data_IF_154809983690
#
_entry.id   IF_154809983690
#
_cell.length_a   1.000
_cell.length_b   1.000
_cell.length_c   1.000
_cell.angle_alpha   90.00
_cell.angle_beta   90.00
_cell.angle_gamma   90.00
#
_symmetry.space_group_name_H-M   'P 1'
#
loop_
_entity.id
_entity.type
_entity.pdbx_description
1 polymer ?
#
# COMPACT_ATOMS: atom_id res chain seq x y z
N UNK A 1 4.63 -6.68 -17.13
CA UNK A 1 5.26 -5.95 -16.01
C UNK A 1 6.91 -5.25 -16.27
N UNK A 2 6.85 -4.54 -15.34
CA UNK A 2 8.35 -3.88 -15.13
C UNK A 2 9.49 -4.45 -13.79
N UNK A 3 9.93 -5.29 -14.84
CA UNK A 3 10.56 -6.29 -14.01
C UNK A 3 11.52 -5.47 -12.91
N UNK A 4 12.48 -4.51 -13.88
CA UNK A 4 13.25 -3.68 -13.46
C UNK A 4 12.73 -3.10 -11.75
N UNK A 5 11.71 -2.37 -11.95
CA UNK A 5 10.80 -1.58 -11.22
C UNK A 5 10.65 -2.45 -9.77
N UNK A 6 10.54 -3.88 -10.03
CA UNK A 6 10.51 -4.20 -8.99
C UNK A 6 11.22 -5.14 -8.38
N UNK A 7 12.46 -5.23 -8.80
CA UNK A 7 13.74 -5.93 -8.46
C UNK A 7 14.19 -4.50 -7.58
N UNK A 8 14.06 -3.30 -7.73
CA UNK A 8 15.20 -1.77 -7.48
C UNK A 8 14.32 -2.26 -6.27
N UNK A 9 13.11 -2.06 -5.94
CA UNK A 9 11.54 -2.27 -5.10
C UNK A 9 12.36 -3.19 -4.40
N UNK A 10 12.78 -4.79 -4.67
CA UNK A 10 12.57 -5.49 -3.29
C UNK A 10 14.15 -5.53 -3.15
N UNK A 11 15.29 -4.99 -4.02
CA UNK A 11 16.44 -4.77 -3.79
C UNK A 11 16.56 -3.87 -2.40
N UNK A 12 16.04 -2.32 -2.31
CA UNK A 12 15.98 -1.44 -1.79
C UNK A 12 14.98 -2.14 -0.75
N UNK A 13 14.31 -2.76 -0.26
CA UNK A 13 13.17 -3.44 0.93
C UNK A 13 14.38 -4.53 1.32
N UNK A 14 15.16 -5.01 0.39
CA UNK A 14 16.02 -6.23 1.85
C UNK A 14 17.52 -5.22 2.26
N UNK A 15 17.40 -3.99 1.28
CA UNK A 15 18.69 -3.02 2.47
C UNK A 15 18.28 -3.00 3.83
N UNK A 16 16.68 -2.92 3.69
CA UNK A 16 16.36 -2.28 4.75
C UNK A 16 15.82 -3.02 5.88
N UNK A 17 15.88 -4.51 5.08
CA UNK A 17 15.61 -6.15 5.72
C UNK A 17 13.88 -5.71 5.94
N UNK A 18 13.31 -4.63 4.86
CA UNK A 18 11.52 -4.54 4.80
C UNK A 18 10.92 -6.29 4.13
N UNK A 19 11.79 -6.38 2.97
CA UNK A 19 11.38 -7.33 2.12
C UNK A 19 12.70 -8.57 1.58
N UNK A 20 12.05 -9.67 1.27
CA UNK A 20 12.76 -10.49 1.66
C UNK A 20 13.88 -10.63 0.14
N UNK A 21 14.85 -10.79 -0.04
CA UNK A 21 15.86 -10.97 -0.80
C UNK A 21 15.39 -12.43 -1.55
N UNK A 22 14.82 -12.05 -2.88
CA UNK A 22 14.39 -13.27 -3.95
C UNK A 22 15.68 -14.45 -3.93
N UNK A 23 17.39 -14.03 -4.12
CA UNK A 23 18.46 -14.53 -4.21
C UNK A 23 19.48 -15.37 -3.03
N UNK A 24 18.96 -15.09 -2.11
CA UNK A 24 19.60 -15.35 -0.91
C UNK A 24 19.94 -17.12 -0.46
N UNK A 25 21.06 -17.67 -0.94
CA UNK A 25 21.16 -19.05 -0.82
C UNK A 25 21.46 -19.04 1.33
N UNK A 26 21.40 -20.25 1.20
CA UNK A 26 21.17 -20.89 2.89
C UNK A 26 22.37 -20.26 3.76
N UNK A 27 23.70 -19.92 3.33
CA UNK A 27 24.33 -19.31 4.32
C UNK A 27 24.74 -18.35 4.79
N UNK A 28 23.70 -17.26 3.89
CA UNK A 28 23.83 -15.88 5.00
C UNK A 28 22.30 -15.79 5.97
N UNK A 29 21.93 -16.71 5.96
CA UNK A 29 20.61 -17.06 6.94
C UNK A 29 20.91 -16.27 8.56
N UNK A 30 21.91 -16.36 8.89
CA UNK A 30 22.80 -15.72 10.28
C UNK A 30 22.73 -14.29 10.54
N UNK A 31 23.91 -13.74 9.18
CA UNK A 31 23.69 -12.53 9.18
C UNK A 31 22.31 -11.87 9.28
N UNK A 32 21.49 -12.12 8.15
CA UNK A 32 20.31 -11.72 8.14
C UNK A 32 19.25 -11.57 9.94
N UNK A 33 19.41 -12.63 10.06
CA UNK A 33 19.21 -12.31 11.21
C UNK A 33 19.29 -11.70 12.61
N UNK A 34 20.97 -11.68 12.78
CA UNK A 34 21.75 -10.60 13.29
C UNK A 34 20.71 -9.45 12.95
N UNK A 35 20.99 -8.81 11.35
CA UNK A 35 20.33 -7.47 11.05
C UNK A 35 19.17 -7.39 11.36
N UNK A 36 18.17 -7.94 11.47
CA UNK A 36 16.76 -8.12 11.96
C UNK A 36 16.63 -7.86 13.21
N UNK A 37 17.35 -8.87 14.50
CA UNK A 37 17.69 -8.54 15.56
C UNK A 37 18.10 -6.82 16.57
N UNK A 38 19.24 -6.32 15.74
CA UNK A 38 19.37 -5.10 15.43
C UNK A 38 18.55 -4.20 15.09
N UNK A 39 18.08 -4.13 14.38
CA UNK A 39 16.45 -3.32 13.41
C UNK A 39 15.44 -3.45 14.66
N UNK A 40 14.95 -4.39 14.96
CA UNK A 40 13.85 -4.65 15.87
C UNK A 40 14.89 -3.70 17.39
N UNK A 41 16.18 -3.96 17.64
CA UNK A 41 16.19 -3.19 19.27
C UNK A 41 16.12 -1.94 18.60
N UNK A 42 17.14 -1.17 17.49
CA UNK A 42 16.81 0.00 17.14
C UNK A 42 15.27 1.07 16.83
N UNK A 43 14.50 0.32 16.40
CA UNK A 43 13.27 0.29 16.45
C UNK A 43 12.42 0.70 17.55
N UNK A 44 12.35 -0.37 18.59
CA UNK A 44 11.87 -0.60 20.04
C UNK A 44 12.36 0.82 20.61
N UNK A 45 14.14 1.15 20.83
CA UNK A 45 14.73 1.96 21.44
C UNK A 45 14.23 3.10 21.43
N UNK A 46 14.36 3.17 20.03
CA UNK A 46 14.04 4.67 18.92
C UNK A 46 12.40 5.04 19.51
N UNK A 47 11.53 3.96 19.29
CA UNK A 47 10.22 4.35 19.69
C UNK A 47 9.90 4.71 21.21
N UNK A 48 10.85 3.72 22.54
CA UNK A 48 10.44 3.92 23.69
C UNK A 48 11.28 5.86 23.98
N UNK A 49 12.13 5.87 23.13
CA UNK A 49 12.82 7.25 23.47
C UNK A 49 12.07 8.60 22.97
N UNK A 50 11.37 8.35 21.99
CA UNK A 50 10.19 8.99 21.33
C UNK A 50 9.46 9.50 21.80
N UNK A 51 8.49 8.27 22.57
CA UNK A 51 7.47 8.46 23.75
C UNK A 51 7.83 9.29 24.78
N UNK A 52 8.97 9.16 25.47
CA UNK A 52 9.82 9.41 26.29
C UNK A 52 10.07 10.93 26.20
N UNK A 53 10.17 11.48 25.24
CA UNK A 53 10.31 12.74 25.11
C UNK A 53 9.45 13.51 25.04
N UNK A 54 8.40 12.86 24.23
CA UNK A 54 7.25 13.38 23.74
C UNK A 54 6.47 13.27 25.31
N UNK A 55 6.57 13.24 26.07
CA UNK A 55 5.79 12.99 27.52
C UNK A 55 6.55 14.08 28.40
N UNK A 56 7.87 14.21 28.14
CA UNK A 56 8.31 15.47 28.93
C UNK A 56 8.42 17.02 28.26
N UNK A 57 8.39 16.76 27.23
CA UNK A 57 8.49 18.01 26.90
C UNK A 57 7.01 18.96 26.92
N UNK A 58 6.33 19.24 27.05
CA UNK A 58 5.14 19.98 26.73
C UNK A 58 3.85 19.88 27.49
N UNK A 59 2.99 21.12 28.19
CA UNK A 59 1.44 20.95 28.51
C UNK A 59 0.82 21.17 27.44
N UNK A 60 0.91 19.86 26.39
CA UNK A 60 -0.03 20.12 25.66
C UNK A 60 -1.04 19.44 25.96
N UNK A 61 -2.25 19.86 25.42
CA UNK A 61 -3.78 19.33 25.68
C UNK A 61 -3.89 17.82 25.86
N UNK A 62 -4.69 17.07 26.29
CA UNK A 62 -4.43 15.41 26.48
C UNK A 62 -4.60 14.68 25.38
N UNK A 63 -5.47 15.45 24.75
CA UNK A 63 -5.76 14.78 23.43
C UNK A 63 -4.50 14.60 22.45
N UNK A 64 -4.37 15.70 22.20
CA UNK A 64 -2.67 16.05 21.14
C UNK A 64 -1.76 14.48 21.68
N UNK A 65 -1.53 14.53 22.98
CA UNK A 65 -0.52 14.01 23.57
C UNK A 65 -0.68 12.58 23.43
N UNK A 66 -2.10 11.64 23.73
CA UNK A 66 -2.71 10.74 22.85
C UNK A 66 -2.29 10.58 21.60
N UNK A 67 -3.05 11.24 20.64
CA UNK A 67 -2.62 11.09 18.94
C UNK A 67 -1.05 10.90 19.11
N UNK A 68 -0.49 11.72 19.39
CA UNK A 68 1.41 11.41 19.06
C UNK A 68 1.51 10.23 19.53
N UNK A 69 1.72 9.81 20.57
CA UNK A 69 1.86 8.56 21.29
C UNK A 69 0.85 7.06 20.36
N UNK A 70 0.10 7.33 19.87
CA UNK A 70 -0.66 6.37 19.97
C UNK A 70 -0.27 6.28 17.97
N UNK A 71 0.27 7.13 17.28
CA UNK A 71 1.10 7.32 15.88
C UNK A 71 2.02 6.86 16.13
N UNK A 72 3.40 7.14 17.06
CA UNK A 72 4.36 6.99 17.53
C UNK A 72 4.01 4.97 17.82
N UNK A 73 2.82 4.23 18.33
CA UNK A 73 2.68 2.89 18.83
C UNK A 73 1.99 2.11 17.56
N UNK A 74 1.43 2.84 17.14
CA UNK A 74 0.82 2.16 15.63
C UNK A 74 2.31 1.87 14.29
N UNK A 75 3.47 3.20 14.22
CA UNK A 75 4.54 3.13 13.40
C UNK A 75 5.29 1.65 13.98
N UNK A 76 5.48 1.77 15.05
CA UNK A 76 6.48 0.79 15.99
C UNK A 76 5.51 -0.56 15.57
N UNK A 77 4.04 -0.55 15.51
CA UNK A 77 3.45 -1.90 15.38
C UNK A 77 3.57 -2.41 13.46
N UNK A 78 3.77 -1.55 12.82
CA UNK A 78 3.62 -1.00 11.44
C UNK A 78 5.51 -1.97 10.74
N UNK A 79 6.01 -1.18 11.72
CA UNK A 79 7.30 -1.48 11.61
C UNK A 79 7.87 -3.08 12.31
N UNK A 80 7.23 -3.53 12.83
CA UNK A 80 7.40 -4.94 13.57
C UNK A 80 6.45 -6.28 12.73
N UNK A 81 5.10 -5.68 12.04
CA UNK A 81 4.30 -6.27 11.38
C UNK A 81 4.99 -6.76 9.83
N UNK A 82 5.69 -5.66 9.15
CA UNK A 82 6.43 -5.59 7.73
C UNK A 82 8.05 -6.71 8.30
N UNK A 83 8.33 -6.57 9.30
CA UNK A 83 9.21 -7.45 9.68
C UNK A 83 9.07 -8.84 10.00
N UNK A 84 8.24 -9.42 10.31
CA UNK A 84 6.96 -10.49 10.21
C UNK A 84 6.86 -11.01 9.26
N UNK A 85 6.15 -10.14 8.08
CA UNK A 85 5.38 -10.33 6.58
C UNK A 85 7.28 -10.66 5.54
N UNK A 86 8.22 -10.13 6.15
CA UNK A 86 9.66 -10.72 5.64
C UNK A 86 10.08 -12.02 5.88
N UNK A 87 9.53 -12.37 6.95
CA UNK A 87 9.74 -14.06 7.11
C UNK A 87 9.16 -15.07 6.09
N UNK A 88 7.83 -14.65 5.82
CA UNK A 88 6.81 -15.10 4.68
C UNK A 88 7.48 -15.32 3.32
N UNK A 89 8.99 -16.09 3.16
CA UNK A 89 9.41 -16.01 1.80
C UNK A 89 8.61 -16.71 0.92
N UNK A 90 8.08 -18.23 1.65
CA UNK A 90 7.50 -18.96 0.65
C UNK A 90 6.30 -18.22 -0.03
N UNK A 91 5.37 -17.50 0.87
CA UNK A 91 4.40 -16.68 -0.31
C UNK A 91 4.89 -15.46 -0.74
N UNK A 92 6.05 -14.33 -0.03
CA UNK A 92 6.25 -13.79 -1.03
C UNK A 92 6.92 -14.24 -2.71
N UNK A 93 7.49 -15.29 -2.49
CA UNK A 93 8.18 -16.58 -3.87
C UNK A 93 6.76 -16.93 -4.35
N UNK A 94 5.64 -17.00 -4.00
CA UNK A 94 4.40 -17.65 -4.79
C UNK A 94 3.48 -16.64 -5.10
N UNK A 95 3.19 -15.36 -4.50
CA UNK A 95 3.08 -14.08 -4.70
C UNK A 95 3.54 -13.69 -6.60
N UNK A 96 4.73 -13.30 -6.42
CA UNK A 96 5.80 -12.79 -7.61
C UNK A 96 6.00 -14.43 -8.87
N UNK A 97 5.76 -15.51 -8.46
CA UNK A 97 5.60 -16.62 -9.06
C UNK A 97 4.15 -16.50 -10.20
N UNK A 98 3.32 -16.03 -9.49
CA UNK A 98 1.74 -16.19 -9.88
C UNK A 98 1.69 -15.36 -10.68
N UNK A 99 2.27 -14.04 -10.53
CA UNK A 99 1.91 -12.45 -10.98
C UNK A 99 2.77 -13.17 -12.33
N UNK A 100 3.69 -13.81 -12.93
CA UNK A 100 4.50 -14.08 -13.79
C UNK A 100 4.13 -14.96 -14.58
N UNK A 101 3.83 -16.24 -14.37
CA UNK A 101 2.94 -16.93 -14.98
C UNK A 101 1.71 -16.66 -15.69
N UNK A 102 0.98 -15.61 -14.54
CA UNK A 102 -0.26 -14.72 -15.38
C UNK A 102 0.25 -14.23 -16.44
N UNK A 103 1.60 -13.17 -16.19
CA UNK A 103 2.03 -12.23 -17.72
C UNK A 103 2.73 -13.13 -18.64
N UNK A 104 3.17 -14.59 -18.20
CA UNK A 104 3.37 -15.27 -19.63
C UNK A 104 2.16 -15.60 -20.05
N UNK A 105 0.99 -16.74 -19.55
CA UNK A 105 0.05 -16.73 -20.32
C UNK A 105 -0.91 -15.87 -20.96
N UNK A 106 -0.96 -14.23 -20.71
CA UNK A 106 -1.25 -13.20 -21.19
C UNK A 106 -0.34 -12.85 -22.14
N UNK A 107 0.52 -12.69 -22.04
CA UNK A 107 1.40 -12.32 -23.36
C UNK A 107 1.17 -13.23 -24.74
N UNK A 108 0.85 -14.03 -24.11
CA UNK A 108 0.54 -15.22 -26.14
C UNK A 108 -0.02 -14.08 -27.25
N UNK A 109 -1.25 -13.04 -26.32
CA UNK A 109 -2.41 -12.75 -26.70
C UNK A 109 -2.10 -11.58 -27.06
N UNK A 110 -1.22 -10.30 -26.31
CA UNK A 110 -1.68 -8.88 -26.14
C UNK A 110 -0.08 -8.40 -25.70
N UNK A 111 0.24 -7.64 -27.30
CA UNK A 111 1.48 -7.60 -27.72
C UNK A 111 1.43 -5.92 -26.94
N UNK A 112 2.05 -5.57 -25.98
CA UNK A 112 1.95 -4.32 -25.37
C UNK A 112 3.35 -3.39 -25.14
N UNK A 113 2.94 -1.99 -25.34
CA UNK A 113 3.50 -1.37 -25.26
C UNK A 113 3.74 -0.93 -23.78
N UNK A 114 5.16 -1.33 -23.38
CA UNK A 114 5.61 -1.38 -21.98
C UNK A 114 5.75 0.95 -21.47
N UNK A 115 4.88 1.85 -21.50
CA UNK A 115 5.16 2.26 -20.28
C UNK A 115 6.37 2.60 -19.41
N UNK A 116 7.26 2.96 -19.39
CA UNK A 116 8.61 2.69 -18.11
C UNK A 116 7.58 3.49 -17.10
N UNK A 117 6.74 2.99 -15.83
CA UNK A 117 6.48 2.72 -15.05
C UNK A 117 7.83 3.50 -13.76
N UNK A 118 8.99 2.43 -14.07
CA UNK A 118 10.00 3.07 -13.51
C UNK A 118 10.66 4.56 -13.47
N UNK A 119 10.97 4.71 -13.96
CA UNK A 119 11.03 6.26 -14.49
C UNK A 119 10.13 7.50 -13.47
N UNK A 120 8.85 7.44 -13.77
CA UNK A 120 7.68 7.58 -13.17
C UNK A 120 8.07 7.80 -11.29
N UNK A 121 8.26 6.24 -10.98
CA UNK A 121 8.07 5.78 -9.54
C UNK A 121 10.04 6.72 -9.34
N UNK A 122 10.52 6.48 -9.53
CA UNK A 122 11.97 7.12 -9.45
C UNK A 122 12.08 8.78 -9.65
N UNK A 123 11.43 9.53 -10.06
CA UNK A 123 10.94 10.66 -10.23
C UNK A 123 10.29 11.44 -8.40
N UNK A 124 8.85 10.24 -8.50
CA UNK A 124 8.43 10.44 -7.02
C UNK A 124 9.07 10.37 -6.39
N UNK A 125 9.99 9.27 -5.63
CA UNK A 125 11.22 8.75 -4.83
C UNK A 125 11.92 9.87 -4.46
N UNK A 126 12.38 10.86 -5.90
CA UNK A 126 13.01 12.08 -5.43
C UNK A 126 12.82 13.03 -5.14
N UNK A 127 11.63 13.40 -5.55
CA UNK A 127 10.44 14.36 -4.72
C UNK A 127 10.31 14.17 -3.12
N UNK A 128 9.62 13.32 -2.95
CA UNK A 128 9.49 13.04 -2.03
C UNK A 128 10.70 13.17 -0.66
N UNK A 129 11.88 13.08 -1.47
CA UNK A 129 13.40 12.68 -0.48
C UNK A 129 13.24 14.27 -0.47
N UNK A 130 13.69 15.00 -1.15
CA UNK A 130 13.71 16.49 -1.36
C UNK A 130 12.71 17.00 -0.38
N UNK A 131 11.79 16.59 -0.43
CA UNK A 131 10.52 17.02 0.65
C UNK A 131 11.02 16.81 1.86
N UNK A 132 11.61 15.57 2.40
CA UNK A 132 11.70 14.97 3.61
C UNK A 132 13.09 15.88 3.95
N UNK A 133 14.24 16.51 3.25
CA UNK A 133 15.17 16.53 3.62
C UNK A 133 14.90 18.84 4.01
N UNK A 134 13.75 18.67 3.04
CA UNK A 134 13.45 20.57 3.38
C UNK A 134 12.80 20.24 5.00
N UNK A 135 12.15 19.81 4.95
CA UNK A 135 10.67 19.11 6.37
C UNK A 135 12.31 19.27 7.45
N UNK A 136 13.12 18.47 7.56
CA UNK A 136 14.08 18.09 8.28
C UNK A 136 15.00 19.39 8.51
N UNK A 137 15.78 20.11 7.54
CA UNK A 137 15.87 21.36 7.72
C UNK A 137 15.34 22.41 8.44
N UNK A 138 14.73 22.85 8.01
CA UNK A 138 13.07 23.93 8.40
C UNK A 138 13.26 23.55 9.99
N UNK A 139 12.71 22.42 10.56
CA UNK A 139 12.45 21.91 11.73
C UNK A 139 13.69 22.06 12.85
N UNK A 140 14.81 21.61 11.80
CA UNK A 140 16.21 21.89 12.41
C UNK A 140 16.33 23.31 13.06
N UNK A 141 15.99 24.42 11.98
CA UNK A 141 16.22 25.45 12.19
C UNK A 141 15.48 26.24 13.39
N UNK A 142 14.05 25.99 13.55
CA UNK A 142 12.53 25.98 14.55
C UNK A 142 13.35 25.50 15.74
N UNK A 143 13.47 24.26 16.18
CA UNK A 143 13.29 23.51 17.19
C UNK A 143 14.90 23.32 17.50
N UNK A 144 16.39 23.09 17.09
CA UNK A 144 17.10 22.55 17.28
C UNK A 144 17.26 21.25 17.40
N UNK A 145 18.35 20.78 18.07
CA UNK A 145 18.92 19.49 18.25
C UNK A 145 17.73 18.80 19.11
N UNK A 146 16.78 19.32 19.67
CA UNK A 146 15.48 18.86 20.32
C UNK A 146 14.71 18.27 19.28
N UNK A 147 14.31 18.57 17.99
CA UNK A 147 13.79 18.22 17.15
C UNK A 147 14.30 16.89 16.54
N UNK A 148 15.76 16.06 16.72
CA UNK A 148 15.93 14.88 16.51
C UNK A 148 15.53 14.25 17.40
N UNK A 149 15.84 14.43 18.57
CA UNK A 149 15.41 13.39 19.60
C UNK A 149 14.33 13.42 19.77
N UNK A 150 12.96 13.94 19.00
CA UNK A 150 11.66 13.81 19.12
C UNK A 150 11.15 12.82 17.66
N UNK A 151 11.73 13.46 16.80
CA UNK A 151 11.15 13.26 15.69
C UNK A 151 12.15 12.13 14.39
N UNK A 152 13.15 11.74 15.07
CA UNK A 152 13.93 10.68 14.09
C UNK A 152 13.60 9.49 13.91
N UNK A 153 13.28 9.14 14.55
CA UNK A 153 12.49 7.86 14.95
C UNK A 153 11.47 7.88 13.90
N UNK A 154 10.08 8.67 13.72
CA UNK A 154 8.94 9.24 13.39
C UNK A 154 9.50 9.06 11.68
N UNK A 155 10.58 10.32 11.35
CA UNK A 155 10.98 10.36 10.24
C UNK A 155 11.59 9.47 9.56
N UNK A 156 12.16 8.40 10.01
CA UNK A 156 13.03 7.20 9.58
C UNK A 156 11.79 6.31 9.21
N UNK A 157 10.76 6.09 9.97
CA UNK A 157 9.59 5.02 9.97
C UNK A 157 8.70 5.30 8.63
N UNK A 158 8.32 6.44 8.86
CA UNK A 158 7.54 6.84 7.42
C UNK A 158 7.92 7.30 6.54
N UNK A 159 9.30 7.06 6.63
CA UNK A 159 10.40 7.13 5.05
C UNK A 159 10.26 5.34 4.74
N UNK A 160 10.80 4.60 5.73
CA UNK A 160 10.51 3.36 5.37
C UNK A 160 8.61 3.00 5.11
N UNK A 161 7.26 3.14 5.46
CA UNK A 161 6.35 2.91 5.19
C UNK A 161 6.28 3.36 3.90
N UNK A 162 6.86 4.82 3.58
CA UNK A 162 6.65 4.86 1.55
C UNK A 162 7.33 4.22 1.49
N UNK A 163 8.87 3.68 1.15
CA UNK A 163 8.75 2.45 0.49
C UNK A 163 8.32 1.15 0.22
N UNK A 164 7.39 1.15 1.59
CA UNK A 164 7.10 -0.07 1.49
C UNK A 164 5.52 0.00 0.92
N UNK A 165 4.49 1.26 1.12
CA UNK A 165 3.68 1.69 0.66
C UNK A 165 3.79 1.66 -1.52
N UNK A 166 5.11 2.03 -1.90
CA UNK A 166 5.59 2.05 -3.21
C UNK A 166 5.43 0.35 -3.16
N UNK A 167 6.29 -0.06 -2.67
CA UNK A 167 6.09 -1.86 -2.95
C UNK A 167 4.70 -2.32 -3.10
N UNK A 168 4.12 -2.26 -2.36
CA UNK A 168 2.79 -2.72 -2.39
C UNK A 168 1.86 -2.49 -3.68
N UNK A 169 2.03 -0.71 -3.95
CA UNK A 169 1.48 -0.26 -5.07
C UNK A 169 1.69 -0.80 -6.79
N UNK A 170 2.78 -0.77 -6.64
CA UNK A 170 3.55 -1.65 -7.62
C UNK A 170 3.10 -2.86 -8.06
N UNK A 171 2.91 -3.78 -7.18
CA UNK A 171 2.23 -4.76 -7.08
C UNK A 171 1.20 -4.89 -7.29
N UNK A 172 -0.25 -4.07 -6.75
CA UNK A 172 -1.34 -3.79 -7.15
C UNK A 172 -1.45 -3.42 -8.25
N UNK A 173 -0.35 -2.50 -9.04
CA UNK A 173 -0.92 -1.85 -9.97
C UNK A 173 -0.46 -3.06 -11.49
N UNK A 174 0.37 -4.24 -10.79
CA UNK A 174 0.78 -5.09 -11.59
C UNK A 174 -0.34 -6.00 -11.99
N UNK A 175 -1.27 -6.38 -10.65
CA UNK A 175 -2.59 -7.45 -10.68
C UNK A 175 -3.32 -6.39 -11.17
N UNK A 176 -3.64 -5.20 -11.15
CA UNK A 176 -4.94 -3.96 -11.81
C UNK A 176 -4.66 -4.17 -13.55
N UNK A 177 -3.48 -4.43 -14.45
CA UNK A 177 -2.45 -4.85 -15.52
C UNK A 177 -3.06 -5.72 -16.00
N UNK A 178 -3.26 -6.64 -14.98
CA UNK A 178 -3.96 -8.52 -15.30
C UNK A 178 -5.26 -8.38 -15.40
N UNK A 179 -5.91 -8.01 -14.79
CA UNK A 179 -7.36 -7.67 -15.11
C UNK A 179 -7.38 -6.92 -16.39
N UNK A 180 -6.82 -6.24 -16.83
CA UNK A 180 -7.05 -5.27 -17.87
C UNK A 180 -7.18 -6.06 -19.30
N UNK A 181 -5.80 -7.07 -18.76
CA UNK A 181 -5.69 -7.62 -20.08
C UNK A 181 -6.15 -8.96 -20.20
N UNK A 182 -6.85 -9.43 -18.79
CA UNK A 182 -8.09 -10.55 -19.19
C UNK A 182 -8.91 -10.37 -19.69
N UNK A 183 -9.04 -8.89 -19.56
CA UNK A 183 -10.91 -8.31 -20.13
C UNK A 183 -10.33 -8.22 -21.42
N UNK A 184 -9.60 -8.17 -22.00
CA UNK A 184 -9.18 -7.82 -23.29
C UNK A 184 -8.67 -9.18 -23.42
N UNK A 185 -8.48 -10.41 -23.57
CA UNK A 185 -8.20 -11.62 -23.65
C UNK A 185 -9.62 -12.24 -23.88
N UNK A 186 -10.47 -11.84 -22.78
CA UNK A 186 -11.97 -12.52 -22.56
C UNK A 186 -13.13 -11.90 -23.78
N UNK A 187 -12.50 -10.71 -24.15
CA UNK A 187 -13.40 -9.89 -25.41
C UNK A 187 -13.12 -10.85 -26.62
N UNK A 188 -11.51 -10.78 -27.21
CA UNK A 188 -11.37 -11.88 -28.15
C UNK A 188 -12.04 -13.04 -28.02
N UNK A 189 -11.75 -13.94 -27.04
CA UNK A 189 -12.20 -15.19 -27.09
C UNK A 189 -13.69 -15.19 -27.24
N UNK A 190 -14.90 -14.31 -26.59
CA UNK A 190 -16.30 -14.07 -26.62
C UNK A 190 -16.65 -13.38 -28.11
N UNK A 191 -15.54 -13.24 -29.01
CA UNK A 191 -16.08 -12.75 -30.17
C UNK A 191 -15.75 -13.60 -31.37
N UNK A 192 -14.61 -14.18 -30.85
CA UNK A 192 -13.93 -15.47 -31.93
C UNK A 192 -14.35 -16.95 -31.97
N UNK A 193 -15.41 -16.73 -31.26
CA UNK A 193 -16.20 -18.32 -31.30
C UNK A 193 -15.39 -19.42 -30.73
N UNK A 194 -14.29 -19.31 -29.81
CA UNK A 194 -13.18 -20.55 -29.71
C UNK A 194 -13.36 -21.21 -28.27
N UNK A 195 -14.41 -22.11 -28.09
CA UNK A 195 -14.66 -22.62 -27.07
C UNK A 195 -13.82 -23.49 -25.94
N UNK A 196 -12.33 -23.74 -26.80
CA UNK A 196 -11.52 -24.86 -26.33
C UNK A 196 -10.67 -23.86 -25.04
N UNK A 197 -10.53 -22.61 -24.82
CA UNK A 197 -9.78 -21.52 -24.45
C UNK A 197 -10.21 -21.25 -22.97
N UNK A 198 -11.83 -21.88 -22.83
CA UNK A 198 -12.54 -21.11 -21.71
C UNK A 198 -11.93 -21.95 -20.41
N UNK A 199 -11.29 -23.25 -20.39
CA UNK A 199 -10.64 -23.77 -18.94
C UNK A 199 -9.39 -22.88 -18.79
N UNK A 200 -8.73 -22.51 -19.72
CA UNK A 200 -7.71 -22.07 -19.75
C UNK A 200 -7.81 -21.11 -18.80
N UNK A 201 -8.56 -20.00 -19.48
CA UNK A 201 -9.48 -18.92 -18.70
C UNK A 201 -9.90 -19.39 -17.12
N UNK A 202 -10.54 -20.19 -16.89
CA UNK A 202 -10.92 -20.86 -15.30
C UNK A 202 -9.79 -20.97 -14.65
N UNK A 203 -8.56 -21.56 -15.06
CA UNK A 203 -7.38 -22.01 -14.33
C UNK A 203 -6.49 -20.02 -13.98
N UNK A 204 -6.94 -19.33 -15.02
CA UNK A 204 -6.27 -18.07 -14.66
C UNK A 204 -6.84 -17.38 -13.28
N UNK A 205 -8.03 -17.27 -13.99
CA UNK A 205 -9.14 -16.30 -12.99
C UNK A 205 -8.59 -16.62 -11.58
N UNK A 206 -8.73 -18.28 -11.25
CA UNK A 206 -8.86 -18.79 -9.95
C UNK A 206 -7.04 -18.47 -9.54
N UNK A 207 -5.79 -18.56 -10.52
CA UNK A 207 -4.85 -18.05 -10.31
C UNK A 207 -4.55 -16.75 -9.52
N UNK A 208 -5.28 -15.35 -10.13
CA UNK A 208 -5.51 -13.98 -9.66
C UNK A 208 -5.95 -14.55 -8.37
N UNK A 209 -7.35 -15.08 -8.33
CA UNK A 209 -8.05 -15.17 -7.14
C UNK A 209 -7.05 -15.32 -5.48
N UNK A 210 -5.91 -16.80 -6.15
CA UNK A 210 -5.42 -17.19 -5.28
C UNK A 210 -4.01 -15.88 -5.02
N UNK A 211 -3.59 -15.27 -6.39
CA UNK A 211 -2.64 -14.10 -5.64
C UNK A 211 -3.07 -12.93 -4.96
N UNK A 212 -4.44 -12.49 -5.22
CA UNK A 212 -5.06 -11.89 -4.21
C UNK A 212 -5.29 -12.55 -2.82
N UNK A 213 -5.52 -13.27 -2.74
CA UNK A 213 -5.22 -14.31 -1.07
C UNK A 213 -4.19 -13.88 -0.63
N UNK A 214 -2.68 -14.43 -1.18
CA UNK A 214 -1.78 -14.27 -1.07
C UNK A 214 -1.43 -12.80 -0.37
N UNK A 215 -1.80 -11.87 -1.40
CA UNK A 215 -1.37 -10.85 -1.50
C UNK A 215 -2.28 -10.32 0.69
N UNK A 216 -3.60 -10.39 0.45
CA UNK A 216 -3.96 -10.15 1.73
C UNK A 216 -3.56 -10.55 3.15
N UNK A 217 -2.84 -12.17 2.90
CA UNK A 217 -1.97 -12.55 3.82
C UNK A 217 -1.13 -12.04 4.17
N UNK A 218 -0.61 -11.56 3.20
CA UNK A 218 1.00 -10.85 3.28
C UNK A 218 0.73 -9.26 3.56
N UNK A 219 -0.03 -8.72 2.96
CA UNK A 219 -0.08 -6.88 3.40
C UNK A 219 -0.91 -6.92 4.18
N UNK A 220 -2.19 -7.81 4.85
CA UNK A 220 -3.14 -6.87 4.85
C UNK A 220 -3.51 -6.42 6.37
N UNK A 221 -2.55 -6.82 7.23
CA UNK A 221 -2.02 -6.31 8.71
C UNK A 221 -1.59 -4.87 8.20
N UNK A 222 -0.50 -4.63 7.45
CA UNK A 222 0.45 -3.72 7.02
C UNK A 222 -0.45 -2.56 6.69
N UNK A 223 -1.14 -2.90 5.83
CA UNK A 223 -2.20 -2.51 5.10
C UNK A 223 -3.18 -1.94 6.03
N UNK A 224 -4.03 -2.24 7.57
CA UNK A 224 -4.09 -1.87 7.93
C UNK A 224 -3.85 -0.88 9.11
N UNK A 225 -2.48 -0.65 9.29
CA UNK A 225 -1.44 -0.17 10.28
C UNK A 225 -1.17 1.02 9.44
N UNK A 226 -1.12 1.24 8.06
CA UNK A 226 -0.66 2.04 7.05
C UNK A 226 -2.33 3.48 6.91
N UNK A 227 -3.19 2.61 7.01
CA UNK A 227 -4.46 3.11 6.84
C UNK A 227 -4.67 4.07 8.15
N UNK A 228 -4.29 3.19 9.81
CA UNK A 228 -4.63 4.28 11.11
C UNK A 228 -3.24 4.97 10.92
N UNK A 229 -2.29 4.96 10.51
CA UNK A 229 -1.22 6.17 10.49
C UNK A 229 -1.66 7.41 9.90
N UNK A 230 -2.12 7.09 8.72
CA UNK A 230 -2.69 7.92 7.73
C UNK A 230 -3.70 8.69 8.87
N UNK A 231 -4.42 8.18 9.10
CA UNK A 231 -5.59 8.85 9.90
C UNK A 231 -5.60 9.78 11.18
N UNK A 232 -4.57 8.98 11.84
CA UNK A 232 -3.71 9.96 12.91
C UNK A 232 -3.16 10.86 12.80
N UNK A 233 -2.09 10.74 11.61
CA UNK A 233 -1.12 11.80 11.20
C UNK A 233 -1.83 12.90 10.53
N UNK A 234 -2.99 12.95 9.96
CA UNK A 234 -4.08 13.91 9.76
C UNK A 234 -4.80 14.78 10.55
N UNK A 235 -5.09 13.73 11.51
CA UNK A 235 -5.50 14.58 12.93
C UNK A 235 -4.50 15.20 13.14
N UNK A 236 -3.37 14.61 14.15
CA UNK A 236 -1.77 15.45 14.06
C UNK A 236 -1.94 16.75 14.00
N UNK A 237 -1.86 16.52 12.76
CA UNK A 237 -1.49 18.37 11.83
C UNK A 237 -2.77 19.00 11.41
N UNK A 238 -4.06 18.64 11.64
CA UNK A 238 -5.19 19.62 11.48
C UNK A 238 -5.23 20.22 13.03
N UNK A 239 -4.91 19.31 14.16
CA UNK A 239 -4.56 19.83 15.70
C UNK A 239 -3.66 21.11 15.69
N UNK A 240 -2.52 20.94 14.67
CA UNK A 240 -1.18 21.70 15.09
C UNK A 240 -1.53 22.87 13.95
N UNK A 241 -2.65 23.00 13.03
CA UNK A 241 -3.01 23.75 12.64
C UNK A 241 -3.41 24.87 13.04
N UNK A 242 -4.87 24.44 13.94
CA UNK A 242 -5.59 24.85 14.78
C UNK A 242 -5.07 25.68 16.32
N UNK A 243 -3.99 24.80 16.56
CA UNK A 243 -3.73 25.14 17.74
C UNK A 243 -2.84 26.53 17.83
N UNK A 244 -1.45 27.02 17.10
CA UNK A 244 -0.60 27.63 16.88
C UNK A 244 -0.74 28.98 16.02
N UNK A 245 -1.98 30.04 16.78
CA UNK A 245 -2.15 30.78 16.28
C UNK A 245 -1.13 32.26 16.15
N UNK A 246 -0.05 32.07 17.08
CA UNK A 246 0.89 33.37 17.49
C UNK A 246 2.06 33.31 16.80
N UNK A 247 2.38 33.39 15.88
CA UNK A 247 3.65 34.21 14.79
C UNK A 247 3.09 34.59 13.40
N UNK A 248 2.77 35.91 12.88
CA UNK A 248 2.71 35.72 11.45
C UNK A 248 3.90 35.82 10.90
N UNK A 249 5.57 36.00 11.16
CA UNK A 249 5.99 35.78 10.02
C UNK A 249 6.63 34.61 9.59
N UNK A 250 5.80 33.71 10.21
CA UNK A 250 6.26 31.67 10.07
C UNK A 250 5.11 31.03 9.56
N UNK A 251 3.88 31.49 8.59
CA UNK A 251 2.65 31.21 8.34
C UNK A 251 2.95 30.43 7.56
N UNK A 252 3.65 31.10 6.32
CA UNK A 252 4.21 30.24 5.05
C UNK A 252 5.08 29.62 5.22
N UNK A 253 6.26 29.20 5.66
CA UNK A 253 6.64 27.86 6.06
C UNK A 253 6.07 27.04 6.84
N UNK A 254 4.98 27.44 7.86
CA UNK A 254 4.23 26.25 8.35
C UNK A 254 3.22 25.85 7.37
N UNK A 255 2.51 26.83 6.91
CA UNK A 255 1.52 26.14 6.31
C UNK A 255 2.03 24.88 4.64
N UNK A 256 3.18 25.59 3.98
CA UNK A 256 4.04 24.68 3.10
C UNK A 256 3.98 23.21 3.98
N UNK A 257 4.80 23.09 4.98
CA UNK A 257 5.27 22.36 5.71
C UNK A 257 4.19 21.23 6.25
N UNK A 258 3.07 21.41 6.75
CA UNK A 258 1.49 21.01 6.45
C UNK A 258 1.07 20.11 5.45
N UNK A 259 1.13 21.36 4.35
CA UNK A 259 0.63 20.69 2.91
C UNK A 259 1.75 19.87 2.32
N UNK A 260 3.13 19.40 2.34
CA UNK A 260 4.11 18.78 1.91
C UNK A 260 3.27 17.38 2.98
N UNK A 261 3.70 17.51 4.09
CA UNK A 261 3.16 16.31 4.92
C UNK A 261 1.87 15.91 4.52
N UNK A 262 0.90 15.96 4.22
CA UNK A 262 -0.62 15.93 3.61
C UNK A 262 -0.33 15.17 1.97
N UNK A 263 1.13 15.57 1.80
CA UNK A 263 1.36 14.72 0.10
C UNK A 263 2.36 13.52 0.53
N UNK A 264 2.47 13.22 1.79
CA UNK A 264 2.97 12.19 2.02
C UNK A 264 2.07 10.80 2.46
N UNK A 265 0.71 11.74 2.38
CA UNK A 265 -0.53 10.56 3.10
C UNK A 265 -1.18 10.18 1.07
N UNK A 266 -0.58 10.80 0.47
CA UNK A 266 -1.37 10.85 -1.17
C UNK A 266 -1.06 9.12 -1.36
N UNK A 267 0.14 8.47 -1.15
CA UNK A 267 0.45 6.92 -1.37
C UNK A 267 -0.66 5.94 -1.20
N UNK A 268 -0.97 6.66 0.58
CA UNK A 268 -1.55 5.35 0.87
C UNK A 268 -3.57 5.59 0.10
N UNK A 269 -3.73 6.63 -0.07
CA UNK A 269 -5.44 6.78 -0.92
C UNK A 269 -4.90 6.33 -2.60
N UNK A 270 -3.81 6.33 -2.63
CA UNK A 270 -3.49 5.68 -3.62
C UNK A 270 -3.47 4.02 -3.74
N UNK A 271 -3.01 3.84 -3.19
CA UNK A 271 -3.10 2.45 -3.03
C UNK A 271 -4.69 1.97 -2.90
N UNK A 272 -5.38 3.09 -1.36
CA UNK A 272 -7.14 2.30 -1.63
C UNK A 272 -7.44 2.56 -2.77
N UNK A 273 -7.63 3.20 -3.65
CA UNK A 273 -8.36 3.73 -5.30
C UNK A 273 -7.47 2.54 -5.90
N UNK A 274 -6.45 2.13 -5.74
CA UNK A 274 -5.86 0.87 -6.87
C UNK A 274 -6.70 -0.38 -6.25
N UNK A 275 -6.37 -0.49 -5.21
CA UNK A 275 -7.48 -1.96 -4.81
C UNK A 275 -8.94 -2.27 -4.88
N UNK A 276 -9.51 -1.25 -5.31
CA UNK A 276 -10.74 -0.36 -5.83
C UNK A 276 -10.86 -1.07 -7.21
N UNK A 277 -9.80 -0.05 -7.61
CA UNK A 277 -9.95 -0.21 -9.32
C UNK A 277 -9.52 -1.68 -9.59
N UNK A 278 -9.29 -2.43 -8.98
CA UNK A 278 -9.13 -3.74 -9.27
C UNK A 278 -10.67 -4.68 -8.97
N UNK A 279 -11.15 -4.61 -7.91
CA UNK A 279 -12.81 -4.93 -7.67
C UNK A 279 -13.57 -4.31 -8.62
N UNK A 280 -13.50 -3.31 -9.48
CA UNK A 280 -14.08 -2.79 -10.50
C UNK A 280 -13.82 -2.89 -11.52
N UNK A 281 -12.11 -3.20 -11.73
CA UNK A 281 -12.06 -4.07 -13.47
C UNK A 281 -12.85 -5.74 -13.40
N UNK A 282 -13.00 -6.09 -12.08
CA UNK A 282 -13.21 -7.34 -12.29
C UNK A 282 -14.87 -7.21 -12.36
N UNK A 283 -15.57 -6.58 -11.88
CA UNK A 283 -17.00 -6.26 -11.96
C UNK A 283 -17.16 -5.80 -13.67
N UNK A 284 -16.74 -5.43 -14.35
CA UNK A 284 -16.41 -4.90 -15.62
C UNK A 284 -16.40 -5.92 -16.35
N UNK A 285 -15.81 -7.27 -16.26
CA UNK A 285 -15.61 -8.38 -16.40
C UNK A 285 -16.70 -9.45 -16.49
N UNK A 286 -17.26 -9.13 -15.20
CA UNK A 286 -18.55 -10.05 -14.75
C UNK A 286 -19.78 -9.69 -15.66
N UNK A 287 -20.01 -8.76 -16.32
CA UNK A 287 -20.73 -7.67 -16.44
C UNK A 287 -20.30 -7.97 -17.93
N UNK A 288 -19.32 -8.18 -18.81
CA UNK A 288 -19.32 -8.10 -19.99
C UNK A 288 -19.35 -10.00 -19.81
N UNK A 289 -19.25 -10.47 -19.53
CA UNK A 289 -19.34 -11.96 -19.40
C UNK A 289 -21.25 -12.49 -19.41
N UNK A 290 -22.02 -11.51 -18.63
CA UNK A 290 -23.22 -11.91 -18.61
C UNK A 290 -24.15 -11.09 -19.55
N UNK A 291 -23.63 -10.12 -20.22
CA UNK A 291 -24.02 -9.41 -21.13
C UNK A 291 -23.41 -10.00 -22.54
N UNK A 292 -22.63 -10.63 -22.68
CA UNK A 292 -22.51 -11.48 -23.77
C UNK A 292 -23.41 -12.98 -23.70
N UNK A 293 -23.11 -13.21 -22.83
CA UNK A 293 -24.66 -14.58 -22.64
C UNK A 293 -26.06 -14.17 -23.66
N UNK A 294 -26.17 -13.71 -23.72
CA UNK A 294 -27.87 -12.86 -24.54
C UNK A 294 -27.34 -12.89 -25.85
N UNK A 295 -26.09 -12.49 -26.35
CA UNK A 295 -26.02 -12.89 -27.80
C UNK A 295 -25.85 -14.01 -28.39
N UNK A 296 -25.42 -15.08 -27.64
CA UNK A 296 -25.29 -16.51 -28.14
C UNK A 296 -26.64 -16.66 -28.73
N UNK A 297 -26.82 -17.47 -29.71
CA UNK A 297 -27.81 -18.35 -29.97
C UNK A 297 -27.82 -20.26 -29.24
N UNK A 298 -26.60 -20.80 -29.40
CA UNK A 298 -26.08 -21.50 -29.11
C UNK A 298 -26.61 -22.13 -27.68
N UNK A 299 -27.31 -22.85 -26.98
CA UNK A 299 -27.47 -23.66 -25.49
C UNK A 299 -26.78 -23.77 -24.97
N UNK A 300 -25.40 -24.78 -25.55
CA UNK A 300 -24.22 -24.90 -24.90
C UNK A 300 -23.30 -24.06 -24.56
N UNK A 301 -23.19 -23.36 -25.47
CA UNK A 301 -22.00 -21.92 -25.08
C UNK A 301 -22.77 -21.22 -23.56
N UNK A 302 -23.90 -21.10 -23.79
CA UNK A 302 -24.73 -20.05 -22.88
C UNK A 302 -24.51 -21.10 -21.94
N UNK A 303 -25.10 -22.54 -21.55
CA UNK A 303 -24.18 -22.79 -20.52
C UNK A 303 -23.03 -22.61 -19.72
N UNK A 304 -21.85 -22.60 -21.25
CA UNK A 304 -20.43 -23.11 -20.48
C UNK A 304 -20.31 -21.60 -20.22
N UNK A 305 -20.70 -20.43 -20.66
CA UNK A 305 -20.63 -19.10 -20.12
C UNK A 305 -21.41 -18.38 -18.58
N UNK A 306 -22.50 -19.49 -18.65
CA UNK A 306 -23.09 -19.22 -16.89
C UNK A 306 -22.39 -19.98 -16.26
N UNK A 307 -21.46 -21.19 -16.45
CA UNK A 307 -20.89 -21.56 -15.45
C UNK A 307 -19.51 -21.03 -15.07
N UNK A 308 -19.05 -20.49 -16.05
CA UNK A 308 -17.52 -19.16 -16.27
C UNK A 308 -17.72 -18.27 -14.95
N UNK A 309 -19.37 -17.55 -15.51
CA UNK A 309 -19.85 -16.19 -14.80
C UNK A 309 -19.44 -16.63 -13.42
N UNK A 310 -20.40 -17.88 -13.04
CA UNK A 310 -20.51 -18.50 -11.56
C UNK A 310 -19.09 -18.63 -10.66
N UNK A 311 -18.38 -19.08 -11.77
CA UNK A 311 -17.00 -19.38 -11.01
C UNK A 311 -16.35 -18.27 -11.00
N UNK A 312 -16.20 -17.01 -11.90
CA UNK A 312 -15.80 -15.70 -11.93
C UNK A 312 -16.27 -14.94 -10.85
N UNK A 313 -17.48 -14.91 -10.50
CA UNK A 313 -18.10 -14.53 -9.75
C UNK A 313 -17.81 -14.88 -8.00
N UNK A 314 -17.65 -16.26 -7.71
CA UNK A 314 -17.17 -16.50 -6.68
C UNK A 314 -15.60 -16.66 -6.54
N UNK A 315 -14.74 -16.07 -7.37
CA UNK A 315 -13.63 -15.88 -7.29
C UNK A 315 -13.04 -14.28 -7.65
N UNK A 316 -13.76 -13.26 -6.89
CA UNK A 316 -13.83 -12.04 -7.42
C UNK A 316 -13.02 -11.64 -6.45
N UNK A 317 -11.59 -10.81 -6.83
CA UNK A 317 -10.66 -10.15 -6.13
C UNK A 317 -11.67 -9.04 -4.67
N UNK A 318 -11.06 -9.52 -3.29
CA UNK A 318 -11.47 -8.88 -2.07
C UNK A 318 -10.06 -8.23 -1.80
N UNK A 319 -10.13 -7.20 -1.63
CA UNK A 319 -8.41 -6.44 -0.95
C UNK A 319 -9.43 -6.34 0.96
N UNK A 320 -8.71 -6.98 1.70
CA UNK A 320 -9.13 -6.46 3.33
C UNK A 320 -7.73 -6.45 3.98
N UNK A 321 -7.76 -5.49 4.71
CA UNK A 321 -7.30 -4.73 6.31
C UNK A 321 -6.88 -6.00 7.01
N UNK A 322 -6.32 -7.33 7.21
CA UNK A 322 -6.29 -7.99 8.07
C UNK A 322 -7.54 -8.52 7.98
N UNK A 323 -8.22 -8.71 7.30
CA UNK A 323 -9.77 -9.36 7.42
C UNK A 323 -11.02 -8.31 8.94
N UNK A 324 -9.75 -7.34 9.49
CA UNK A 324 -10.94 -6.56 9.92
C UNK A 324 -11.78 -5.47 8.82
N UNK A 325 -11.52 -5.04 8.05
CA UNK A 325 -12.55 -4.79 6.84
C UNK A 325 -11.97 -4.52 5.36
N UNK A 326 -12.84 -4.73 4.50
CA UNK A 326 -12.71 -4.58 2.82
C UNK A 326 -12.05 -2.80 2.58
N UNK A 327 -11.32 -3.30 1.32
CA UNK A 327 -10.79 -2.13 1.23
C UNK A 327 -11.68 -1.53 0.11
N UNK A 328 -12.16 -0.63 -0.02
CA UNK A 328 -12.90 -0.23 -0.59
C UNK A 328 -12.70 1.60 -0.81
N UNK A 329 -13.17 2.29 -2.43
CA UNK A 329 -13.79 3.71 -2.23
C UNK A 329 -13.99 4.20 -0.86
N UNK A 330 -15.07 3.69 -0.44
CA UNK A 330 -15.98 4.06 0.89
C UNK A 330 -15.44 3.93 2.10
N UNK A 331 -13.79 3.24 1.78
CA UNK A 331 -12.68 3.38 3.28
C UNK A 331 -12.34 5.35 3.26
N UNK A 332 -12.18 5.50 2.11
CA UNK A 332 -11.81 6.91 2.55
C UNK A 332 -12.56 7.98 2.90
N UNK A 333 -14.28 7.52 2.76
CA UNK A 333 -14.98 8.68 3.61
C UNK A 333 -15.42 8.29 5.17
N UNK A 334 -15.00 7.20 5.05
CA UNK A 334 -14.87 6.67 6.38
C UNK A 334 -13.64 7.54 7.11
N UNK A 335 -12.38 7.75 6.80
CA UNK A 335 -11.63 7.99 7.29
C UNK A 335 -11.54 9.95 7.51
N UNK A 336 -12.30 10.26 6.40
CA UNK A 336 -13.03 11.86 6.52
C UNK A 336 -13.88 12.19 7.70
N UNK A 337 -14.98 10.88 7.78
CA UNK A 337 -15.94 10.82 8.91
C UNK A 337 -15.13 11.03 10.24
N UNK A 338 -14.06 9.77 10.45
CA UNK A 338 -13.59 10.14 11.94
C UNK A 338 -12.39 11.31 12.05
N UNK A 339 -11.92 11.77 10.86
CA UNK A 339 -11.09 13.07 10.97
C UNK A 339 -11.99 14.14 11.10
N UNK A 340 -13.55 14.15 10.57
CA UNK A 340 -14.25 15.35 10.87
C UNK A 340 -14.81 15.47 12.14
N UNK A 341 -15.48 13.92 13.13
CA UNK A 341 -15.82 14.23 14.29
C UNK A 341 -14.60 14.34 15.51
N UNK A 342 -13.57 13.94 15.13
CA UNK A 342 -12.02 14.48 15.79
C UNK A 342 -12.07 15.82 15.93
N UNK A 343 -12.31 16.29 14.45
CA UNK A 343 -11.89 17.79 14.51
C UNK A 343 -13.21 18.74 15.27
N UNK A 344 -14.23 18.30 15.24
CA UNK A 344 -15.28 18.48 15.92
C UNK A 344 -14.84 18.78 17.54
N UNK A 345 -14.54 17.71 18.31
CA UNK A 345 -13.93 17.46 19.50
C UNK A 345 -12.86 18.41 19.78
N UNK A 346 -12.22 18.52 18.69
CA UNK A 346 -10.67 19.73 19.38
C UNK A 346 -11.57 21.15 19.12
N UNK A 347 -11.95 21.55 18.27
CA UNK A 347 -12.49 23.12 18.36
C UNK A 347 -13.73 23.21 19.56
N UNK A 348 -13.97 22.36 20.10
CA UNK A 348 -15.44 22.48 21.37
C UNK A 348 -14.81 22.41 22.43
N UNK A 349 -13.39 21.79 22.73
CA UNK A 349 -12.39 21.69 23.56
C UNK A 349 -11.14 22.29 23.24
#
# INVERSE_FOLDING_TARGET
MDYRLLNLLLRLGDFFAIIPSLKEPQAHKTIRQARLVLIKFFITVGTAMSIYYKDISRNYHMVKKISLILTDLVLYGFSMCVMMEGKKFKKWHRLLNNLKMIDCFLRCYIDDKKESLYTKFLVLLLIIFIITIYMCYYWTVVYGFVFWQRLSFTIFASYSLFIYTGCIYVILRTMLSKYRALKDVLKIIIFKNSVLYLREIEYLVSLMSETVCIFNDIFGRSLALMISFATLQLISYLDYGLSNRSYAGDMFHRALTQLLFCTLMCPTLVVILTCDSIVDESQAILSMVFRSRSSFRDPQRRKELYRFAELFSQNRPQFTAARYFSIEKSTILKILETILTFLIVLVQF
#
